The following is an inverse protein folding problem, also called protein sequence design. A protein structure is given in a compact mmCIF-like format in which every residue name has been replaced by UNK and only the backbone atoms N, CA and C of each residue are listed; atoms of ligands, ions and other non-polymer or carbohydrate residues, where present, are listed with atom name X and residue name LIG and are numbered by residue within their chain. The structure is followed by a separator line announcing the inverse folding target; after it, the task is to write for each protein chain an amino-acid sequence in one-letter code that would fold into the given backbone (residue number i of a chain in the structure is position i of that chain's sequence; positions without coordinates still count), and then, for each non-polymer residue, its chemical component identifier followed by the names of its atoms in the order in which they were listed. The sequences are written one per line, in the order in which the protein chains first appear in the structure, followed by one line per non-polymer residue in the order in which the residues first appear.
data_IF_085737964026
#
_entry.id   IF_085737964026
#
_cell.length_a   1.000
_cell.length_b   1.000
_cell.length_c   1.000
_cell.angle_alpha   90.00
_cell.angle_beta   90.00
_cell.angle_gamma   90.00
#
_symmetry.space_group_name_H-M   'P 1'
#
loop_
_entity.id
_entity.type
_entity.pdbx_description
1 polymer ?
#
# COMPACT_ATOMS: atom_id res chain seq x y z
N UNK A 1 7.56 -18.00 0.72
CA UNK A 1 7.40 -16.80 0.83
C UNK A 1 6.22 -16.57 0.77
N UNK A 2 5.89 -15.61 1.67
CA UNK A 2 4.35 -15.09 2.32
C UNK A 2 3.86 -14.42 1.31
N UNK A 3 2.71 -14.57 0.95
CA UNK A 3 1.96 -12.98 0.29
C UNK A 3 2.17 -12.02 0.25
N UNK A 4 1.94 -11.54 2.10
CA UNK A 4 2.88 -10.11 2.67
C UNK A 4 4.03 -9.87 2.08
N UNK A 5 4.91 -10.72 2.42
CA UNK A 5 6.48 -10.40 2.25
C UNK A 5 6.32 -10.09 0.65
N UNK A 6 5.30 -10.52 -0.57
CA UNK A 6 6.02 -10.51 -1.96
C UNK A 6 4.88 -8.88 -2.16
N UNK A 7 3.80 -8.44 -1.70
CA UNK A 7 3.31 -7.45 -0.96
C UNK A 7 4.36 -6.33 -1.27
N UNK A 8 4.97 -6.56 0.35
CA UNK A 8 5.91 -5.45 0.54
C UNK A 8 7.35 -5.09 -0.35
N UNK A 9 7.50 -6.55 -0.78
CA UNK A 9 8.38 -6.67 -1.68
C UNK A 9 8.12 -5.39 -2.80
N UNK A 10 7.56 -5.36 -3.52
CA UNK A 10 6.85 -5.09 -4.52
C UNK A 10 6.84 -3.31 -4.09
N UNK A 11 6.42 -3.33 -3.15
CA UNK A 11 5.90 -1.54 -2.62
C UNK A 11 7.20 -1.50 -2.38
N UNK A 12 8.23 -1.82 -1.73
CA UNK A 12 9.56 -1.30 -1.57
C UNK A 12 9.91 -0.78 -3.03
N UNK A 13 10.07 -1.65 -4.15
CA UNK A 13 11.04 -1.56 -5.22
C UNK A 13 10.23 -0.79 -5.84
N UNK A 14 8.68 -0.27 -5.78
CA UNK A 14 7.97 1.13 -6.29
C UNK A 14 8.17 2.49 -5.29
N UNK A 15 9.08 2.12 -4.43
CA UNK A 15 9.10 3.63 -3.36
C UNK A 15 7.89 3.69 -2.83
N UNK A 16 7.22 2.96 -2.35
CA UNK A 16 5.74 3.04 -1.81
C UNK A 16 5.80 2.33 -0.72
N UNK A 17 6.73 1.30 -0.15
CA UNK A 17 6.71 1.11 1.44
C UNK A 17 6.22 1.35 2.30
N UNK A 18 6.58 3.09 2.70
CA UNK A 18 6.32 3.23 3.83
C UNK A 18 4.84 3.92 3.62
N UNK A 19 4.45 4.50 2.78
CA UNK A 19 2.81 4.62 2.31
C UNK A 19 1.69 3.44 2.23
N UNK A 20 2.60 2.22 2.09
CA UNK A 20 1.99 0.64 2.24
C UNK A 20 1.52 0.88 3.71
N UNK A 21 2.33 0.80 4.40
CA UNK A 21 2.64 0.56 5.55
C UNK A 21 1.24 1.47 6.92
N UNK A 22 1.38 2.90 6.10
CA UNK A 22 0.81 3.92 6.93
C UNK A 22 -0.62 3.17 6.57
N UNK A 23 -0.82 2.86 5.07
CA UNK A 23 -2.16 2.87 4.40
C UNK A 23 -2.72 1.51 5.13
N UNK A 24 -2.41 0.41 5.52
CA UNK A 24 -2.31 -0.65 6.42
C UNK A 24 -3.01 -0.61 7.58
N UNK A 25 -2.63 0.25 8.26
CA UNK A 25 -2.46 0.83 9.75
C UNK A 25 -4.33 1.64 9.17
N UNK A 26 -4.61 2.10 8.38
CA UNK A 26 -5.99 2.93 8.36
C UNK A 26 -7.05 1.79 8.09
N UNK A 27 -6.75 0.70 6.89
CA UNK A 27 -7.43 -0.15 6.56
C UNK A 27 -7.81 -1.13 7.81
N UNK A 28 -7.14 -1.32 8.83
CA UNK A 28 -6.93 -2.13 9.87
C UNK A 28 -8.53 -1.32 10.83
N UNK A 29 -7.74 -0.03 10.81
CA UNK A 29 -8.90 0.72 12.01
C UNK A 29 -10.81 0.97 11.41
N UNK A 30 -10.36 1.14 9.83
CA UNK A 30 -11.57 0.57 8.60
C UNK A 30 -12.35 -0.83 9.03
N UNK A 31 -11.44 -1.47 9.46
CA UNK A 31 -11.98 -2.90 9.39
C UNK A 31 -11.49 -3.89 10.19
N UNK A 32 -11.55 -4.04 11.82
CA UNK A 32 -10.16 -4.42 12.47
C UNK A 32 -10.39 -5.95 12.19
N UNK A 33 -11.36 -6.73 11.86
CA UNK A 33 -11.27 -7.95 11.41
C UNK A 33 -10.54 -8.41 10.51
N UNK A 34 -10.24 -7.37 9.26
CA UNK A 34 -9.66 -7.62 8.12
C UNK A 34 -8.56 -9.01 8.21
N UNK A 35 -7.94 -9.67 7.24
CA UNK A 35 -7.15 -10.75 7.55
C UNK A 35 -5.59 -10.08 6.93
N UNK A 36 -4.63 -9.85 7.86
CA UNK A 36 -3.39 -8.81 7.60
C UNK A 36 -2.89 -9.21 5.81
N UNK A 37 -3.12 -10.29 4.84
CA UNK A 37 -2.86 -10.29 4.02
C UNK A 37 -3.85 -9.43 2.84
N UNK A 38 -4.95 -9.81 3.29
CA UNK A 38 -6.42 -8.57 2.89
C UNK A 38 -5.68 -7.24 2.74
N UNK A 39 -5.45 -6.94 4.09
CA UNK A 39 -4.88 -5.87 4.39
C UNK A 39 -3.95 -4.98 3.81
N UNK A 40 -2.77 -5.89 3.75
CA UNK A 40 -1.69 -5.15 2.66
C UNK A 40 -2.21 -5.55 1.22
N UNK A 41 -2.88 -6.03 1.31
CA UNK A 41 -2.76 -5.79 -0.84
C UNK A 41 -3.90 -5.01 -0.74
N UNK A 42 -4.91 -4.25 0.35
CA UNK A 42 -5.49 -3.54 0.01
C UNK A 42 -4.73 -1.90 0.05
N UNK A 43 -4.24 -1.75 0.82
CA UNK A 43 -2.81 -0.69 1.24
C UNK A 43 -2.30 -0.91 0.20
N UNK A 44 -1.61 -1.52 -0.35
CA UNK A 44 -1.15 -1.46 -1.66
C UNK A 44 -1.63 -0.81 -2.66
N UNK A 45 -2.70 -1.42 -3.09
CA UNK A 45 -3.52 -0.89 -3.95
C UNK A 45 -3.86 0.67 -3.91
N UNK A 46 -4.15 0.70 -2.55
CA UNK A 46 -4.47 2.33 -2.29
C UNK A 46 -3.22 3.44 -2.54
N UNK A 47 -1.84 2.59 -2.21
CA UNK A 47 -0.57 3.32 -2.36
C UNK A 47 -0.24 3.69 -3.38
N UNK A 48 -0.65 2.43 -4.78
CA UNK A 48 -0.50 2.69 -6.09
C UNK A 48 -1.12 3.94 -6.63
N UNK A 49 -2.58 3.51 -6.03
CA UNK A 49 -3.41 4.57 -6.92
C UNK A 49 -2.97 6.08 -5.89
N UNK A 50 -2.19 6.24 -4.98
CA UNK A 50 -1.86 7.36 -4.23
C UNK A 50 -0.91 8.06 -5.15
N UNK A 51 -0.01 7.33 -5.88
CA UNK A 51 1.54 7.61 -6.19
C UNK A 51 0.73 8.18 -7.83
N UNK A 52 -0.28 7.69 -8.46
CA UNK A 52 -0.19 7.94 -9.77
C UNK A 52 -0.85 8.92 -9.43
N UNK A 53 -1.89 9.73 -8.90
CA UNK A 53 -2.62 10.89 -8.35
C UNK A 53 -1.68 11.86 -8.30
N UNK A 54 -0.55 11.56 -7.21
CA UNK A 54 0.15 12.37 -6.96
C UNK A 54 1.30 12.92 -7.81
N UNK A 55 1.46 11.50 -9.11
CA UNK A 55 2.23 12.30 -9.78
C UNK A 55 2.35 13.59 -10.05
N UNK A 56 3.65 14.30 -9.72
CA UNK A 56 3.60 15.55 -10.75
C UNK A 56 3.08 15.71 -11.96
N UNK A 57 2.40 16.27 -12.23
CA UNK A 57 2.42 16.67 -13.35
C UNK A 57 3.95 17.21 -14.19
N UNK A 58 4.23 17.14 -13.76
CA UNK A 58 5.18 18.05 -13.61
C UNK A 58 4.90 18.55 -14.62
N UNK A 59 5.38 18.90 -14.26
CA UNK A 59 5.02 19.88 -14.10
C UNK A 59 5.66 20.28 -14.66
N UNK A 60 5.84 20.42 -15.24
CA UNK A 60 5.71 21.88 -15.72
C UNK A 60 5.73 21.49 -15.90
#
# INVERSE_FOLDING_TARGET
MSKIEHILHKAHNKGIYRETMSLAQEVKKEDPKIEMEDRYEIAYERAKKSLLKSSPPHNP
#
